data_IF_477052672607
#
_entry.id   IF_477052672607
#
_cell.length_a   1.000
_cell.length_b   1.000
_cell.length_c   1.000
_cell.angle_alpha   90.00
_cell.angle_beta   90.00
_cell.angle_gamma   90.00
#
_symmetry.space_group_name_H-M   'P 1'
#
loop_
_entity.id
_entity.type
_entity.pdbx_description
1 polymer ?
#
# COMPACT_ATOMS: atom_id res chain seq x y z
N UNK A 1 32.96 67.29 8.15
CA UNK A 1 32.37 66.29 7.08
C UNK A 1 31.80 65.00 7.61
N UNK A 2 30.35 64.88 7.42
CA UNK A 2 29.17 63.72 7.65
C UNK A 2 29.39 63.32 6.46
N UNK A 3 29.40 61.73 7.26
CA UNK A 3 29.00 60.41 6.52
C UNK A 3 27.71 59.56 6.91
N UNK A 4 26.32 60.14 6.75
CA UNK A 4 25.57 58.83 7.07
C UNK A 4 25.29 58.69 5.84
N UNK A 5 25.07 57.07 5.41
CA UNK A 5 24.58 56.67 4.57
C UNK A 5 23.56 55.39 4.98
N UNK A 6 22.27 55.35 4.16
CA UNK A 6 21.25 54.91 5.00
C UNK A 6 21.46 52.75 4.71
N UNK A 7 20.76 52.58 5.68
CA UNK A 7 20.31 50.79 6.00
C UNK A 7 18.82 50.96 5.03
N UNK A 8 18.96 50.31 3.67
CA UNK A 8 17.55 49.31 3.18
C UNK A 8 17.07 48.37 3.59
N UNK A 9 16.50 47.97 4.62
CA UNK A 9 15.58 46.54 5.19
C UNK A 9 14.90 46.06 3.80
N UNK A 10 15.28 45.19 3.50
CA UNK A 10 14.41 44.59 2.49
C UNK A 10 13.68 43.46 3.32
N UNK A 11 12.08 43.50 3.43
CA UNK A 11 11.42 42.95 4.14
C UNK A 11 11.31 41.59 3.32
N UNK A 12 12.16 40.58 3.27
CA UNK A 12 11.64 39.28 2.99
C UNK A 12 10.28 38.34 3.68
N UNK A 13 9.01 38.70 2.35
CA UNK A 13 8.06 38.49 3.27
C UNK A 13 8.31 36.21 2.82
N UNK A 14 8.70 35.82 3.65
CA UNK A 14 8.30 34.41 3.60
C UNK A 14 6.90 33.97 3.90
N UNK A 15 7.10 33.51 2.02
CA UNK A 15 5.25 32.03 2.15
C UNK A 15 5.62 31.52 3.34
N UNK A 16 5.18 31.09 4.31
CA UNK A 16 5.26 29.81 5.29
C UNK A 16 3.85 29.08 4.92
N UNK A 17 4.32 28.30 3.81
CA UNK A 17 3.21 27.48 3.51
C UNK A 17 3.32 26.48 4.63
N UNK A 18 1.36 26.73 5.35
CA UNK A 18 0.82 26.28 6.17
C UNK A 18 0.83 24.56 6.03
N UNK A 19 1.43 23.61 6.47
CA UNK A 19 1.43 22.15 6.25
C UNK A 19 -0.32 22.28 7.25
N UNK A 20 -1.52 21.96 6.26
CA UNK A 20 -2.59 21.75 7.04
C UNK A 20 -2.74 20.58 7.53
N UNK A 21 -2.99 20.44 9.16
CA UNK A 21 -2.81 19.53 10.00
C UNK A 21 -3.71 18.57 8.95
N UNK A 22 -3.02 17.40 9.02
CA UNK A 22 -3.91 16.38 8.49
C UNK A 22 -5.28 15.99 9.10
N UNK A 23 -5.60 14.57 8.29
CA UNK A 23 -6.10 13.22 9.28
C UNK A 23 -6.14 11.94 8.85
N UNK A 24 -4.49 12.04 8.05
CA UNK A 24 -3.86 10.85 8.05
C UNK A 24 -4.21 9.43 8.70
N UNK A 25 -3.38 9.75 9.99
CA UNK A 25 -3.93 8.15 11.07
C UNK A 25 -5.01 8.00 11.32
N UNK A 26 -6.01 9.04 11.58
CA UNK A 26 -7.58 8.76 11.42
C UNK A 26 -8.30 8.33 10.58
N UNK A 27 -7.98 8.58 9.27
CA UNK A 27 -8.61 7.92 7.97
C UNK A 27 -8.00 6.64 7.96
N UNK A 28 -6.88 6.58 8.11
CA UNK A 28 -6.47 4.72 8.39
C UNK A 28 -7.05 4.19 9.16
N UNK A 29 -7.43 4.55 10.30
CA UNK A 29 -7.62 3.78 11.22
C UNK A 29 -9.50 3.86 10.88
N UNK A 30 -9.86 4.44 10.49
CA UNK A 30 -11.49 4.37 10.14
C UNK A 30 -11.65 3.50 9.20
N UNK A 31 -10.45 3.46 8.28
CA UNK A 31 -10.46 2.60 7.09
C UNK A 31 -10.27 1.31 7.21
N UNK A 32 -9.39 0.83 8.38
CA UNK A 32 -9.18 -0.30 8.88
C UNK A 32 -10.41 -0.62 9.49
N UNK A 33 -11.34 -0.18 10.60
CA UNK A 33 -12.16 -0.06 11.42
C UNK A 33 -13.65 -0.35 10.60
N UNK A 34 -13.59 0.10 9.40
CA UNK A 34 -15.20 0.59 8.63
C UNK A 34 -15.56 -0.44 7.28
N UNK A 35 -14.50 -0.37 6.83
CA UNK A 35 -14.39 -0.87 5.43
C UNK A 35 -13.80 -2.96 6.02
N UNK A 36 -15.19 -3.38 5.29
CA UNK A 36 -15.42 -5.03 5.79
C UNK A 36 -14.73 -6.09 4.83
N UNK A 37 -15.06 -5.32 3.57
CA UNK A 37 -14.72 -5.91 1.95
C UNK A 37 -14.48 -4.62 1.21
N UNK A 38 -13.57 -4.71 0.13
CA UNK A 38 -13.15 -3.61 -0.98
C UNK A 38 -13.02 -4.49 -2.52
N UNK A 39 -13.71 -4.02 -3.60
CA UNK A 39 -12.84 -3.93 -4.46
C UNK A 39 -12.21 -2.76 -4.91
N UNK A 40 -11.28 -2.86 -5.38
CA UNK A 40 -10.64 -1.65 -6.34
C UNK A 40 -9.55 -2.20 -7.51
N UNK A 41 -9.89 -1.27 -8.37
CA UNK A 41 -8.98 -1.00 -10.00
C UNK A 41 -7.68 -0.96 -9.03
N UNK A 42 -6.33 -1.51 -9.74
CA UNK A 42 -5.29 -0.42 -9.85
C UNK A 42 -4.22 -0.68 -10.86
N UNK A 43 -3.90 0.55 -10.59
CA UNK A 43 -2.19 1.28 -11.23
C UNK A 43 -1.25 0.83 -10.42
N UNK A 44 -0.15 -0.40 -10.95
CA UNK A 44 0.92 0.02 -9.91
C UNK A 44 2.30 0.28 -11.16
N UNK A 45 3.10 0.84 -10.21
CA UNK A 45 4.41 1.80 -11.26
C UNK A 45 5.72 1.45 -10.02
N UNK A 46 6.03 0.67 -10.58
CA UNK A 46 7.57 0.10 -9.88
C UNK A 46 9.09 0.54 -10.27
N UNK A 47 9.75 1.12 -9.22
CA UNK A 47 11.21 1.65 -9.62
C UNK A 47 11.92 1.00 -8.91
N UNK A 48 13.19 0.19 -9.37
CA UNK A 48 14.22 0.01 -8.96
C UNK A 48 15.14 1.08 -8.60
N UNK A 49 16.25 0.61 -8.02
CA UNK A 49 17.53 1.10 -7.22
C UNK A 49 18.04 1.67 -8.82
N UNK A 50 18.13 1.33 -9.78
CA UNK A 50 18.53 1.30 -11.13
C UNK A 50 17.86 2.65 -12.12
N UNK A 51 16.67 2.72 -11.69
CA UNK A 51 15.53 4.05 -12.12
C UNK A 51 14.43 2.98 -13.29
N UNK A 52 14.92 1.68 -13.36
CA UNK A 52 14.04 1.00 -14.31
C UNK A 52 12.77 1.22 -13.96
N UNK A 53 11.56 1.03 -14.63
CA UNK A 53 10.43 1.18 -14.73
C UNK A 53 9.45 0.37 -14.54
N UNK A 54 8.69 -0.58 -13.75
CA UNK A 54 7.53 -1.84 -14.02
C UNK A 54 6.66 -0.82 -14.11
N UNK A 55 5.24 -1.55 -14.69
CA UNK A 55 3.76 -1.32 -15.02
C UNK A 55 3.10 -2.09 -15.32
N UNK A 56 2.28 -2.08 -13.75
CA UNK A 56 1.17 -3.31 -14.24
C UNK A 56 -0.43 -2.50 -13.50
N UNK A 57 -1.06 -3.46 -14.30
CA UNK A 57 -2.40 -2.77 -13.57
C UNK A 57 -3.56 -4.40 -12.86
N UNK A 58 -4.67 -4.15 -12.57
CA UNK A 58 -5.20 -5.32 -11.91
C UNK A 58 -6.83 -4.96 -11.21
N UNK A 59 -6.75 -6.29 -10.33
CA UNK A 59 -7.86 -5.47 -9.55
C UNK A 59 -7.34 -6.34 -8.49
N UNK A 60 -7.54 -5.86 -7.34
CA UNK A 60 -7.86 -6.01 -5.89
C UNK A 60 -9.06 -6.50 -4.65
N UNK A 61 -9.27 -7.47 -4.45
CA UNK A 61 -10.28 -8.03 -3.42
C UNK A 61 -9.60 -8.10 -2.40
N UNK A 62 -10.41 -7.38 -1.52
CA UNK A 62 -10.25 -7.87 0.19
C UNK A 62 -11.75 -8.19 0.78
N UNK A 63 -11.19 -8.71 1.77
CA UNK A 63 -12.55 -9.41 2.76
C UNK A 63 -11.83 -9.63 4.04
N UNK A 64 -11.98 -8.81 5.34
CA UNK A 64 -11.75 -8.68 6.43
C UNK A 64 -12.78 -9.92 7.57
N UNK A 65 -11.79 -10.74 7.85
CA UNK A 65 -10.41 -11.23 8.62
C UNK A 65 -9.98 -11.85 7.24
N UNK A 66 -8.43 -11.58 6.84
CA UNK A 66 -7.46 -12.26 6.62
C UNK A 66 -8.22 -12.75 5.21
N UNK A 67 -8.82 -12.56 4.09
CA UNK A 67 -9.32 -12.65 2.68
C UNK A 67 -8.87 -11.82 1.79
N UNK A 68 -8.09 -11.95 0.55
CA UNK A 68 -7.88 -10.95 0.09
C UNK A 68 -7.66 -12.11 -1.59
N UNK A 69 -7.36 -11.34 -2.73
CA UNK A 69 -7.06 -11.72 -3.78
C UNK A 69 -6.74 -10.23 -4.78
N UNK A 70 -5.53 -10.46 -5.16
CA UNK A 70 -4.75 -9.73 -6.48
C UNK A 70 -4.76 -10.06 -7.30
N UNK A 71 -5.69 -10.01 -8.35
CA UNK A 71 -5.46 -9.94 -9.98
C UNK A 71 -4.78 -9.40 -10.42
N UNK A 72 -3.35 -9.90 -11.37
CA UNK A 72 -2.78 -8.80 -12.20
C UNK A 72 -3.33 -9.23 -13.95
N UNK A 73 -3.69 -7.78 -14.60
CA UNK A 73 -4.09 -8.03 -15.60
C UNK A 73 -2.66 -8.58 -16.83
N UNK A 74 -3.24 -9.05 -17.73
CA UNK A 74 -2.41 -9.84 -18.66
C UNK A 74 -1.23 -8.45 -19.46
N UNK A 75 -0.43 -8.29 -20.07
CA UNK A 75 0.48 -10.18 -20.17
C UNK A 75 1.09 -10.72 -19.11
N UNK A 76 1.01 -10.35 -17.51
CA UNK A 76 1.43 -10.76 -16.75
C UNK A 76 1.12 -11.86 -16.13
N UNK A 77 -0.43 -11.31 -15.60
CA UNK A 77 -1.39 -12.59 -15.26
C UNK A 77 -1.21 -13.26 -13.82
N UNK A 78 -0.10 -12.80 -13.73
CA UNK A 78 0.37 -13.26 -11.96
C UNK A 78 -0.99 -12.98 -10.66
N UNK A 79 -1.25 -13.73 -9.91
CA UNK A 79 -2.54 -14.14 -9.28
C UNK A 79 -1.56 -14.46 -7.75
N UNK A 80 -2.25 -13.66 -6.81
CA UNK A 80 -1.94 -13.58 -5.32
C UNK A 80 -3.41 -13.88 -4.71
N UNK A 81 -3.45 -15.22 -4.09
CA UNK A 81 -5.03 -15.49 -3.03
C UNK A 81 -4.66 -15.29 -1.91
N UNK A 82 -5.09 -14.80 -0.73
CA UNK A 82 -4.90 -15.17 0.97
C UNK A 82 -6.15 -15.42 0.91
N UNK A 83 -6.41 -17.08 1.11
CA UNK A 83 -7.47 -17.32 1.52
C UNK A 83 -7.64 -17.36 3.14
N UNK A 84 -7.34 -16.61 4.04
CA UNK A 84 -7.56 -16.58 5.72
C UNK A 84 -6.37 -17.72 6.42
N UNK A 85 -5.96 -18.23 5.67
CA UNK A 85 -5.27 -19.70 6.52
C UNK A 85 -3.57 -19.55 5.30
N UNK A 86 -3.62 -19.53 4.52
CA UNK A 86 -2.24 -19.88 3.17
C UNK A 86 -2.46 -18.55 2.33
N UNK A 87 -1.16 -18.13 2.03
CA UNK A 87 -0.85 -17.31 0.28
C UNK A 87 -0.25 -18.04 -0.79
N UNK A 88 -1.51 -17.51 -1.38
CA UNK A 88 -0.92 -18.70 -2.84
C UNK A 88 -0.55 -17.68 -3.75
N UNK A 89 0.71 -18.07 -4.41
CA UNK A 89 1.33 -16.84 -5.29
C UNK A 89 1.04 -18.10 -6.70
N UNK A 90 0.41 -17.09 -7.93
CA UNK A 90 0.99 -18.17 -9.41
C UNK A 90 1.46 -17.25 -10.28
N UNK A 91 2.71 -18.04 -10.58
CA UNK A 91 3.12 -17.50 -12.15
C UNK A 91 3.00 -17.79 -13.26
N UNK A 92 2.23 -17.43 -14.16
CA UNK A 92 1.50 -18.36 -15.35
C UNK A 92 2.92 -18.02 -16.22
N UNK A 93 3.78 -17.31 -16.55
CA UNK A 93 4.99 -17.40 -17.22
C UNK A 93 6.18 -18.44 -16.69
N UNK A 94 5.99 -18.30 -15.14
CA UNK A 94 6.75 -19.90 -14.89
C UNK A 94 6.21 -21.33 -14.65
N UNK A 95 4.94 -21.25 -15.55
CA UNK A 95 3.43 -22.12 -14.85
C UNK A 95 3.99 -22.68 -13.52
N UNK A 96 3.98 -21.83 -12.52
CA UNK A 96 4.62 -22.42 -10.75
C UNK A 96 3.51 -21.63 -10.55
N UNK A 97 3.27 -22.49 -8.98
CA UNK A 97 2.65 -22.26 -8.08
C UNK A 97 3.47 -22.33 -6.87
N UNK A 98 3.43 -21.54 -5.90
CA UNK A 98 3.94 -21.26 -4.34
C UNK A 98 2.89 -21.06 -3.63
N UNK A 99 3.04 -21.39 -2.16
CA UNK A 99 2.66 -21.40 -0.96
C UNK A 99 3.48 -21.23 -0.14
N UNK A 100 2.56 -20.35 1.12
CA UNK A 100 3.00 -20.43 2.79
C UNK A 100 1.90 -20.23 3.45
N UNK A 101 1.73 -19.80 4.99
CA UNK A 101 1.32 -19.89 5.78
C UNK A 101 0.90 -18.07 5.94
N UNK A 102 -0.50 -17.89 6.20
CA UNK A 102 -0.56 -16.53 5.96
C UNK A 102 0.16 -15.53 6.73
N UNK A 103 0.56 -16.20 8.02
CA UNK A 103 1.44 -15.69 8.61
C UNK A 103 2.66 -14.90 8.57
N UNK A 104 3.32 -16.50 7.94
CA UNK A 104 4.37 -16.04 7.17
C UNK A 104 4.51 -15.05 6.14
N UNK A 105 3.52 -15.23 4.86
CA UNK A 105 3.37 -14.32 4.01
C UNK A 105 3.18 -12.85 3.97
N UNK A 106 2.42 -12.46 5.40
CA UNK A 106 1.96 -11.37 5.41
C UNK A 106 3.12 -10.00 6.67
N UNK A 107 3.96 -11.26 6.85
CA UNK A 107 4.84 -10.72 8.05
C UNK A 107 5.99 -9.90 7.11
N UNK A 108 5.72 -8.37 8.03
CA UNK A 108 6.32 -6.97 7.26
C UNK A 108 6.16 -6.54 6.09
N UNK A 109 4.77 -7.54 5.45
CA UNK A 109 4.25 -6.80 3.83
C UNK A 109 3.20 -5.82 4.01
N UNK A 110 3.40 -4.68 3.31
CA UNK A 110 2.45 -3.80 3.12
C UNK A 110 0.78 -4.42 2.86
N UNK A 111 0.70 -5.75 2.30
CA UNK A 111 -0.69 -6.63 2.66
C UNK A 111 -1.29 -6.77 3.80
N UNK A 112 -0.51 -6.70 4.69
CA UNK A 112 -1.11 -6.91 6.54
C UNK A 112 -1.25 -5.93 6.57
N UNK A 113 -1.08 -4.56 6.46
CA UNK A 113 -1.74 -3.20 6.45
C UNK A 113 -3.28 -3.30 6.28
N UNK A 114 -3.44 -3.56 4.80
CA UNK A 114 -4.33 -3.71 4.31
C UNK A 114 -5.44 -4.81 4.39
N UNK A 115 -5.00 -6.16 5.10
CA UNK A 115 -5.76 -7.12 5.31
C UNK A 115 -5.98 -6.41 7.07
N UNK A 116 -5.82 -5.46 7.77
CA UNK A 116 -6.17 -5.38 9.10
C UNK A 116 -6.12 -7.10 10.15
N UNK A 117 -4.76 -7.82 9.50
CA UNK A 117 -5.17 -8.98 10.87
C UNK A 117 -4.52 -8.74 12.03
N UNK A 118 -3.57 -7.35 12.23
CA UNK A 118 -2.96 -7.46 13.57
C UNK A 118 -3.16 -6.14 13.78
N UNK A 119 -3.29 -5.34 15.15
CA UNK A 119 -3.30 -4.04 15.52
C UNK A 119 -2.25 -3.45 14.75
N UNK A 120 -2.39 -2.15 13.85
CA UNK A 120 -0.86 -1.63 13.14
C UNK A 120 -0.26 -1.27 13.75
N UNK A 121 -0.78 -0.73 15.13
CA UNK A 121 -0.10 0.37 16.21
C UNK A 121 1.16 -0.69 16.56
N UNK A 122 0.91 -1.86 16.81
CA UNK A 122 1.99 -2.62 17.49
C UNK A 122 3.13 -3.17 16.16
N UNK A 123 2.62 -3.52 14.81
CA UNK A 123 3.74 -3.62 13.85
C UNK A 123 4.26 -2.18 13.22
N UNK A 124 3.65 -0.86 13.61
CA UNK A 124 4.07 0.37 12.69
C UNK A 124 4.18 1.34 13.62
N UNK A 125 5.62 2.57 13.95
CA UNK A 125 5.14 3.63 13.99
C UNK A 125 4.05 4.53 13.11
N UNK A 126 3.43 5.12 12.95
CA UNK A 126 2.38 5.85 12.78
C UNK A 126 2.57 7.51 12.50
N UNK A 127 2.65 7.59 11.50
CA UNK A 127 3.34 9.46 11.17
C UNK A 127 2.37 9.89 10.74
N UNK A 128 1.58 10.93 10.98
CA UNK A 128 1.03 11.92 10.15
C UNK A 128 1.70 12.81 8.79
N UNK A 129 1.54 12.44 7.86
CA UNK A 129 2.09 13.32 6.83
C UNK A 129 1.34 14.44 6.30
N UNK A 130 0.15 15.00 7.22
CA UNK A 130 -0.51 15.83 6.80
C UNK A 130 -1.49 15.86 5.77
N UNK A 131 -2.11 16.95 4.49
CA UNK A 131 -2.50 16.91 4.00
C UNK A 131 -2.16 17.45 2.66
N UNK A 132 -2.03 17.08 1.60
CA UNK A 132 -1.73 17.31 0.20
C UNK A 132 -2.43 16.64 -0.96
N UNK A 133 -2.20 17.56 -2.06
CA UNK A 133 -3.43 17.49 -3.28
C UNK A 133 -4.60 16.74 -2.33
N UNK A 134 -5.52 17.48 -1.82
CA UNK A 134 -6.68 17.41 -1.18
C UNK A 134 -6.72 15.80 -0.35
N UNK A 135 -5.28 14.85 0.02
CA UNK A 135 -5.63 13.82 0.56
C UNK A 135 -4.99 14.10 1.75
N UNK A 136 -5.35 13.24 2.66
CA UNK A 136 -5.00 12.72 3.64
C UNK A 136 -4.06 11.52 3.27
N UNK A 137 -2.57 11.97 4.30
CA UNK A 137 -1.33 11.13 3.86
C UNK A 137 -1.23 10.30 5.55
N UNK A 138 -0.21 9.61 5.44
CA UNK A 138 -0.23 8.50 6.48
C UNK A 138 1.19 7.87 6.01
N UNK A 139 1.76 7.85 7.15
CA UNK A 139 3.62 7.33 7.22
C UNK A 139 3.17 5.74 8.23
N UNK A 140 3.43 4.85 7.71
CA UNK A 140 3.80 3.59 8.26
C UNK A 140 5.33 3.30 8.81
N UNK A 141 5.95 3.33 9.18
CA UNK A 141 7.50 2.79 9.71
C UNK A 141 7.38 1.45 10.56
N UNK A 142 7.98 0.82 9.80
CA UNK A 142 7.38 -1.09 10.72
C UNK A 142 9.04 -0.70 11.74
N UNK A 143 8.63 -0.82 12.63
CA UNK A 143 8.98 -1.64 13.67
C UNK A 143 9.97 -3.18 14.13
N UNK A 144 9.69 -3.48 13.41
CA UNK A 144 10.44 -4.71 13.20
C UNK A 144 11.97 -4.58 12.32
N UNK A 145 12.96 -4.67 13.12
CA UNK A 145 14.30 -4.36 12.18
C UNK A 145 14.70 -5.22 10.78
N UNK A 146 13.79 -6.77 11.18
CA UNK A 146 13.75 -7.70 10.08
C UNK A 146 12.52 -7.40 8.76
N UNK A 147 12.37 -5.98 8.80
CA UNK A 147 11.22 -5.53 7.94
C UNK A 147 12.30 -5.69 6.62
N UNK A 148 11.89 -5.72 5.42
CA UNK A 148 11.86 -5.68 3.62
C UNK A 148 12.04 -3.99 3.73
N UNK A 149 10.84 -3.64 4.30
CA UNK A 149 10.68 -1.79 3.96
C UNK A 149 11.04 -1.37 5.00
N UNK A 150 11.21 -0.03 4.35
CA UNK A 150 11.75 1.18 5.28
C UNK A 150 10.53 1.73 5.50
N UNK A 151 9.47 2.03 4.61
CA UNK A 151 8.43 2.70 4.87
C UNK A 151 7.14 2.51 4.13
N UNK A 152 6.12 2.63 4.62
CA UNK A 152 4.81 2.54 3.82
C UNK A 152 3.83 3.91 3.95
N UNK A 153 3.72 4.20 2.74
CA UNK A 153 2.80 5.43 2.33
C UNK A 153 1.25 5.27 2.09
N UNK A 154 0.13 5.76 2.63
CA UNK A 154 -1.15 5.81 2.22
C UNK A 154 -1.65 6.72 2.14
N UNK A 155 -2.41 7.37 1.04
CA UNK A 155 -3.30 8.37 0.82
C UNK A 155 -4.87 8.11 1.01
N UNK A 156 -5.50 8.85 1.41
CA UNK A 156 -6.95 8.98 1.20
C UNK A 156 -7.68 10.21 0.62
N UNK A 157 -9.00 9.80 0.16
CA UNK A 157 -9.21 10.88 -0.15
C UNK A 157 -10.45 10.54 -0.11
N UNK A 158 -11.66 12.10 1.04
CA UNK A 158 -12.55 11.57 2.20
C UNK A 158 -12.67 10.37 2.32
N UNK A 159 -11.98 10.03 2.98
CA UNK A 159 -12.05 8.18 4.07
C UNK A 159 -11.31 7.15 2.86
N UNK A 160 -11.58 7.31 1.41
CA UNK A 160 -11.66 6.47 0.72
C UNK A 160 -9.88 5.90 0.43
N UNK A 161 -9.62 5.00 0.24
CA UNK A 161 -7.83 4.51 0.00
C UNK A 161 -7.55 4.82 -1.73
N UNK A 162 -6.53 5.84 -1.97
CA UNK A 162 -6.23 6.53 -3.16
C UNK A 162 -4.96 5.86 -3.63
N UNK A 163 -4.36 5.49 -2.75
CA UNK A 163 -2.67 5.32 -2.96
C UNK A 163 -1.96 4.41 -1.64
N UNK A 164 -1.10 3.42 -2.37
CA UNK A 164 -0.42 2.42 -1.40
C UNK A 164 1.21 2.68 -1.73
N UNK A 165 2.35 3.50 -1.13
CA UNK A 165 3.27 3.20 -1.92
C UNK A 165 3.98 2.78 -0.75
N UNK A 166 5.32 2.15 -1.52
CA UNK A 166 5.99 1.03 -0.12
C UNK A 166 7.48 1.72 -0.75
N UNK A 167 8.48 1.61 -0.16
CA UNK A 167 9.93 1.96 -0.20
C UNK A 167 10.83 0.70 0.62
N UNK A 168 11.43 -0.01 -0.40
CA UNK A 168 12.03 -1.15 0.21
C UNK A 168 13.30 -0.69 0.99
N UNK A 169 13.83 -1.45 1.72
CA UNK A 169 15.48 -1.23 2.16
C UNK A 169 16.69 -1.33 0.83
N UNK A 170 16.38 -1.36 -0.23
CA UNK A 170 16.98 -1.61 -1.46
C UNK A 170 16.75 -0.33 -2.10
N UNK A 171 16.33 0.66 -2.29
CA UNK A 171 15.68 1.61 -3.10
C UNK A 171 14.84 1.48 -3.89
N UNK A 172 13.77 0.26 -4.09
CA UNK A 172 12.87 -0.01 -4.89
C UNK A 172 11.31 0.83 -4.33
N UNK A 173 11.09 1.83 -5.38
CA UNK A 173 9.67 2.30 -4.87
C UNK A 173 8.35 1.41 -5.80
N UNK A 174 7.62 1.01 -5.11
CA UNK A 174 6.10 0.24 -5.51
C UNK A 174 5.17 1.43 -5.13
N UNK A 175 4.77 1.98 -5.95
CA UNK A 175 2.88 2.60 -6.09
C UNK A 175 2.07 2.18 -6.43
N UNK A 176 1.14 1.93 -6.11
CA UNK A 176 -0.14 1.75 -6.45
C UNK A 176 -1.28 2.42 -5.74
N UNK A 177 -1.91 3.12 -7.38
CA UNK A 177 -3.52 3.97 -7.24
C UNK A 177 -4.77 3.15 -6.90
N UNK A 178 -5.47 3.32 -6.76
CA UNK A 178 -6.65 2.75 -6.61
C UNK A 178 -7.35 3.51 -7.39
N UNK A 179 -8.78 2.72 -7.67
CA UNK A 179 -9.33 3.58 -8.75
C UNK A 179 -10.64 2.34 -8.68
N UNK A 180 -11.96 3.31 -8.83
CA UNK A 180 -13.09 2.33 -8.92
C UNK A 180 -13.18 1.85 -7.69
N UNK A 181 -13.56 2.56 -6.14
CA UNK A 181 -13.18 1.52 -5.17
C UNK A 181 -14.85 1.57 -4.61
N UNK A 182 -14.94 0.50 -4.39
CA UNK A 182 -16.07 0.00 -4.00
C UNK A 182 -15.88 -0.48 -2.65
N UNK A 183 -16.13 -0.26 -1.42
CA UNK A 183 -16.42 -0.65 0.21
C UNK A 183 -17.44 -1.26 0.37
N UNK A 184 -17.91 -2.06 1.29
CA UNK A 184 -18.77 -2.76 2.19
C UNK A 184 -19.89 -3.31 1.09
N UNK A 185 -19.17 -4.01 0.02
CA UNK A 185 -20.41 -5.20 -1.11
C UNK A 185 -19.94 -6.35 -0.64
N UNK A 186 -21.06 -6.79 -1.53
CA UNK A 186 -21.32 -8.57 -1.45
C UNK A 186 -20.08 -9.23 -2.47
N UNK A 187 -19.16 -9.90 -1.70
CA UNK A 187 -18.25 -10.48 -2.27
C UNK A 187 -18.44 -11.96 -2.66
N UNK A 188 -18.38 -12.47 -3.87
CA UNK A 188 -18.48 -13.88 -3.86
C UNK A 188 -17.33 -15.16 -2.74
N UNK A 189 -18.08 -15.29 -2.36
CA UNK A 189 -16.44 -16.57 -1.50
C UNK A 189 -15.75 -16.98 -2.45
N UNK A 190 -15.64 -17.42 -3.52
CA UNK A 190 -15.33 -18.37 -4.10
C UNK A 190 -14.45 -17.66 -4.97
N UNK A 191 -14.14 -15.69 -4.85
CA UNK A 191 -13.12 -15.07 -5.46
C UNK A 191 -11.76 -15.51 -4.31
N UNK A 192 -12.09 -15.18 -3.03
CA UNK A 192 -10.86 -15.96 -2.26
C UNK A 192 -10.63 -17.36 -2.03
N UNK A 193 -11.02 -18.39 -3.31
CA UNK A 193 -10.86 -19.99 -3.15
C UNK A 193 -9.52 -20.12 -4.07
N UNK A 194 -8.26 -20.20 -3.93
CA UNK A 194 -7.33 -20.46 -4.66
C UNK A 194 -7.98 -21.95 -5.65
N UNK A 195 -8.10 -21.91 -7.16
CA UNK A 195 -7.69 -23.20 -8.05
C UNK A 195 -6.27 -23.15 -8.17
N UNK A 196 -5.54 -24.51 -8.40
CA UNK A 196 -4.62 -24.72 -9.04
C UNK A 196 -5.07 -24.95 -10.49
N UNK A 197 -3.99 -24.07 -11.46
CA UNK A 197 -4.38 -24.74 -12.82
C UNK A 197 -3.40 -26.46 -13.35
N UNK A 198 -4.35 -26.95 -14.48
CA UNK A 198 -3.75 -28.02 -14.53
C UNK A 198 -2.08 -27.85 -15.33
N UNK A 199 -1.15 -28.88 -14.92
CA UNK A 199 -0.15 -28.81 -15.41
C UNK A 199 1.32 -28.11 -14.62
N UNK A 200 0.77 -27.13 -13.68
CA UNK A 200 1.91 -26.31 -12.61
C UNK A 200 2.32 -27.02 -12.08
N UNK A 201 3.54 -26.28 -11.54
CA UNK A 201 4.61 -27.04 -10.53
C UNK A 201 4.20 -26.53 -9.20
N UNK A 202 4.06 -27.21 -8.14
CA UNK A 202 3.94 -26.54 -6.45
C UNK A 202 4.66 -26.49 -6.36
N UNK A 203 5.13 -25.38 -4.75
CA UNK A 203 6.02 -25.66 -4.38
C UNK A 203 5.49 -25.24 -2.93
N UNK A 204 6.05 -25.33 -1.89
CA UNK A 204 5.57 -24.82 -0.33
C UNK A 204 6.63 -24.25 0.22
N UNK A 205 6.91 -23.16 1.15
CA UNK A 205 7.96 -22.76 1.48
C UNK A 205 7.36 -22.74 3.26
#
# INVERSE_FOLDING_TARGET
MMTRWLLALLFCTTCVASAQAGTGPEALQAFLKNTRTLEADFDQRQVDAQGRVGRYSGKLYLERPGRFRWDYAVPVGQLIVGDGKRVWFLDPDLEQVSHQSQDSALRGTPAAVLIGEKDIGDAFEIVDLGRSRQMDWVELLPKDEGSQFERITLAFDKGVITTLEMEDKFGQTTRFRFHDVKSNIDLKPALFKFRQPNGFDVFEY
#
